data_IF_922224563685
#
_entry.id   IF_922224563685
#
_cell.length_a   1.000
_cell.length_b   1.000
_cell.length_c   1.000
_cell.angle_alpha   90.00
_cell.angle_beta   90.00
_cell.angle_gamma   90.00
#
_symmetry.space_group_name_H-M   'P 1'
#
loop_
_entity.id
_entity.type
_entity.pdbx_description
1 polymer ?
#
# COMPACT_ATOMS: atom_id res chain seq x y z
N UNK A 1 4.82 52.42 15.49
CA UNK A 1 4.44 51.25 15.36
C UNK A 1 4.73 50.31 16.51
N UNK A 2 6.39 50.09 16.27
CA UNK A 2 7.08 48.58 16.84
C UNK A 2 6.99 49.03 18.77
N UNK A 3 6.90 50.43 18.95
CA UNK A 3 6.47 50.93 20.31
C UNK A 3 4.72 50.84 20.80
N UNK A 4 3.90 50.62 19.73
CA UNK A 4 2.54 50.63 19.63
C UNK A 4 2.39 49.23 19.93
N UNK A 5 3.53 48.28 19.51
CA UNK A 5 3.12 46.81 20.15
C UNK A 5 4.06 46.61 20.32
N UNK A 6 4.08 46.95 21.35
CA UNK A 6 5.72 46.57 22.51
C UNK A 6 4.26 46.95 23.82
N UNK A 7 3.65 48.43 23.37
CA UNK A 7 2.33 48.49 24.53
C UNK A 7 1.18 47.72 24.43
N UNK A 8 0.95 47.49 22.98
CA UNK A 8 -0.38 46.69 23.14
C UNK A 8 0.00 44.88 23.94
N UNK A 9 1.76 44.72 23.83
CA UNK A 9 1.63 43.21 24.21
C UNK A 9 1.42 43.12 25.91
N UNK A 10 2.08 44.62 26.12
CA UNK A 10 2.14 44.71 28.29
C UNK A 10 0.96 44.71 28.41
N UNK A 11 -0.13 45.34 27.77
CA UNK A 11 -1.46 45.71 28.02
C UNK A 11 -2.21 44.04 27.71
N UNK A 12 -1.79 43.28 28.10
CA UNK A 12 -2.77 41.82 27.48
C UNK A 12 -3.34 42.06 26.20
N UNK A 13 -2.92 42.41 25.38
CA UNK A 13 -3.62 42.81 23.52
C UNK A 13 -2.78 42.39 22.60
N UNK A 14 -2.99 40.92 22.52
CA UNK A 14 -1.72 40.26 22.27
C UNK A 14 -2.22 40.20 20.41
N UNK A 15 -3.69 40.70 20.15
CA UNK A 15 -3.96 40.73 18.42
C UNK A 15 -3.76 42.27 17.96
N UNK A 16 -4.05 43.43 18.54
CA UNK A 16 -3.09 44.39 18.33
C UNK A 16 -2.06 44.38 18.20
N UNK A 17 -0.79 43.96 19.62
CA UNK A 17 0.31 44.14 19.06
C UNK A 17 0.91 43.22 17.77
N UNK A 18 0.21 41.66 17.54
CA UNK A 18 0.34 41.11 15.91
C UNK A 18 0.21 41.63 15.02
N UNK A 19 -0.94 43.35 15.13
CA UNK A 19 -1.17 43.54 14.28
C UNK A 19 -0.61 44.81 13.92
N UNK A 20 0.34 45.55 14.93
CA UNK A 20 0.79 46.74 14.96
C UNK A 20 2.56 46.03 14.65
N UNK A 21 3.61 44.77 15.03
CA UNK A 21 3.93 44.56 14.41
C UNK A 21 4.56 43.94 13.04
N UNK A 22 3.37 43.21 12.54
CA UNK A 22 3.52 43.58 11.25
C UNK A 22 3.53 44.52 10.25
N UNK A 23 2.55 45.33 10.82
CA UNK A 23 2.54 46.72 10.03
C UNK A 23 4.26 47.23 10.27
N UNK A 24 4.74 46.98 11.24
CA UNK A 24 6.21 47.41 11.28
C UNK A 24 7.18 46.53 10.30
N UNK A 25 6.52 45.13 10.58
CA UNK A 25 7.77 44.41 9.06
C UNK A 25 7.16 44.96 7.47
N UNK A 26 6.40 45.11 7.37
CA UNK A 26 5.94 45.79 5.81
C UNK A 26 6.59 47.24 5.98
N UNK A 27 6.92 47.41 6.68
CA UNK A 27 7.95 48.96 6.19
C UNK A 27 9.66 48.31 6.18
N UNK A 28 9.79 47.70 7.12
CA UNK A 28 11.29 46.88 7.35
C UNK A 28 11.57 45.44 7.93
N UNK A 29 11.09 45.01 6.58
CA UNK A 29 11.06 42.83 6.72
C UNK A 29 12.55 42.37 7.08
N UNK A 30 13.36 43.09 7.56
CA UNK A 30 14.91 43.09 7.94
C UNK A 30 14.89 42.62 9.29
N UNK A 31 14.05 43.29 10.05
CA UNK A 31 14.67 43.77 11.21
C UNK A 31 13.65 42.25 12.73
N UNK A 32 15.27 41.50 13.09
CA UNK A 32 14.73 40.48 13.77
C UNK A 32 14.29 40.56 14.68
N UNK A 33 14.49 42.10 15.67
CA UNK A 33 14.27 42.08 16.55
C UNK A 33 12.49 42.30 17.07
N UNK A 34 11.72 42.53 15.98
CA UNK A 34 10.53 42.82 15.40
C UNK A 34 9.69 41.25 14.83
N UNK A 35 11.07 40.58 14.52
CA UNK A 35 9.98 39.26 14.31
C UNK A 35 9.97 38.37 15.23
N UNK A 36 11.19 38.59 15.94
CA UNK A 36 10.71 37.72 17.02
C UNK A 36 10.28 37.57 18.14
N UNK A 37 9.55 39.60 18.22
CA UNK A 37 8.43 40.18 18.86
C UNK A 37 7.26 39.02 18.30
N UNK A 38 6.66 39.21 17.54
CA UNK A 38 5.48 38.69 16.80
C UNK A 38 5.63 37.28 16.83
N UNK A 39 6.63 36.44 17.02
CA UNK A 39 6.45 35.21 17.05
C UNK A 39 6.19 35.34 18.58
N UNK A 40 6.77 35.59 19.77
CA UNK A 40 6.80 35.28 21.12
C UNK A 40 5.04 35.98 21.45
N UNK A 41 4.79 36.96 21.08
CA UNK A 41 3.25 37.12 21.15
C UNK A 41 2.25 36.29 20.45
N UNK A 42 2.46 35.90 19.63
CA UNK A 42 2.03 34.62 18.87
C UNK A 42 1.45 33.23 19.35
N UNK A 43 2.84 33.32 19.76
CA UNK A 43 2.96 31.61 21.07
C UNK A 43 2.17 32.17 22.19
N UNK A 44 2.73 33.55 23.19
CA UNK A 44 1.67 33.59 24.63
C UNK A 44 -0.09 33.37 24.11
N UNK A 45 -0.13 33.89 22.51
CA UNK A 45 -1.56 33.76 22.56
C UNK A 45 -2.43 32.56 21.72
N UNK A 46 -1.16 31.83 21.75
CA UNK A 46 -1.55 30.26 21.47
C UNK A 46 -1.35 29.44 22.33
N UNK A 47 -0.12 29.22 23.19
CA UNK A 47 -0.84 29.06 24.49
C UNK A 47 -2.31 29.42 25.62
N UNK A 48 -2.78 30.66 25.12
CA UNK A 48 -3.48 30.65 25.91
C UNK A 48 -4.97 30.47 25.62
N UNK A 49 -4.83 29.90 24.63
CA UNK A 49 -6.12 29.44 23.58
C UNK A 49 -6.24 27.52 23.18
N UNK A 50 -4.77 27.29 23.55
CA UNK A 50 -4.91 26.06 23.02
C UNK A 50 -5.74 24.85 24.17
N UNK A 51 -6.64 24.63 23.73
CA UNK A 51 -7.98 23.40 24.25
C UNK A 51 -9.12 24.40 24.61
N UNK A 52 -9.54 25.44 23.97
CA UNK A 52 -10.75 25.89 24.81
C UNK A 52 -12.12 25.36 23.84
N UNK A 53 -12.94 25.34 23.93
CA UNK A 53 -13.59 24.51 23.56
C UNK A 53 -14.83 25.46 22.41
N UNK A 54 -13.89 26.96 22.34
CA UNK A 54 -14.59 27.86 21.20
C UNK A 54 -13.37 28.21 21.35
N UNK A 55 -12.89 28.96 20.48
CA UNK A 55 -12.08 30.36 19.87
C UNK A 55 -10.37 29.94 19.74
N UNK A 56 -10.25 28.07 19.99
CA UNK A 56 -9.29 28.03 19.96
C UNK A 56 -8.64 27.56 18.51
N UNK A 57 -7.52 28.57 18.01
CA UNK A 57 -6.94 29.07 17.06
C UNK A 57 -4.95 28.96 17.63
N UNK A 58 -5.32 27.82 18.32
CA UNK A 58 -3.51 27.65 18.85
C UNK A 58 -2.87 27.17 17.41
N UNK A 59 -3.49 26.44 16.69
CA UNK A 59 -3.37 25.87 14.97
C UNK A 59 -2.46 26.70 13.95
N UNK A 60 -3.18 27.54 14.14
CA UNK A 60 -3.14 28.85 13.40
C UNK A 60 -2.28 29.79 13.50
N UNK A 61 -2.39 30.11 15.04
CA UNK A 61 -0.95 31.16 15.79
C UNK A 61 0.03 30.60 15.68
N UNK A 62 0.33 29.37 15.67
CA UNK A 62 1.56 28.41 15.60
C UNK A 62 2.30 28.22 14.09
N UNK A 63 1.46 28.36 13.33
CA UNK A 63 2.40 28.68 11.99
C UNK A 63 2.68 30.08 11.93
N UNK A 64 1.97 31.38 12.48
CA UNK A 64 2.70 32.86 12.44
C UNK A 64 4.07 32.78 13.36
N UNK A 65 3.54 31.80 14.37
CA UNK A 65 5.43 31.68 15.43
C UNK A 65 6.14 30.89 14.70
N UNK A 66 5.78 30.17 13.76
CA UNK A 66 6.91 29.37 13.00
C UNK A 66 7.33 30.03 12.10
N UNK A 67 6.90 30.59 11.50
CA UNK A 67 6.98 31.39 10.44
C UNK A 67 7.84 32.62 10.67
N UNK A 68 7.33 33.32 11.77
CA UNK A 68 8.16 34.64 12.34
C UNK A 68 9.33 34.63 13.18
N UNK A 69 9.41 33.42 14.20
CA UNK A 69 10.80 32.64 14.29
C UNK A 69 11.48 32.24 13.46
N UNK A 70 11.72 31.67 12.29
CA UNK A 70 12.38 31.31 11.39
C UNK A 70 12.78 32.46 10.52
N UNK A 71 12.32 33.68 10.62
CA UNK A 71 12.17 35.07 10.20
C UNK A 71 13.43 35.64 10.65
N UNK A 72 13.05 35.51 12.21
CA UNK A 72 13.88 35.68 13.21
C UNK A 72 15.34 35.38 13.21
N UNK A 73 15.44 34.10 13.44
CA UNK A 73 16.52 33.51 12.81
C UNK A 73 17.56 34.19 12.07
N UNK A 74 17.19 34.20 10.55
CA UNK A 74 17.57 34.44 9.33
C UNK A 74 18.15 35.51 9.59
N UNK A 75 17.62 36.24 10.12
CA UNK A 75 18.20 37.66 10.15
C UNK A 75 18.79 38.05 11.14
N UNK A 76 18.95 37.16 12.17
CA UNK A 76 19.98 37.59 13.62
C UNK A 76 20.98 36.91 12.95
N UNK A 77 22.23 38.33 13.51
CA UNK A 77 23.67 37.64 13.87
C UNK A 77 24.16 37.72 15.11
N UNK A 78 23.49 37.64 16.49
CA UNK A 78 23.85 36.98 17.34
C UNK A 78 23.52 35.58 17.92
N UNK A 79 24.65 35.33 18.62
CA UNK A 79 24.20 33.49 18.90
C UNK A 79 22.96 33.73 19.48
N UNK A 80 22.71 34.32 20.74
CA UNK A 80 21.66 34.36 22.10
C UNK A 80 20.52 35.05 20.94
N UNK A 81 20.32 35.46 19.70
CA UNK A 81 19.02 35.97 19.16
C UNK A 81 18.74 35.31 18.44
N UNK A 82 19.77 34.00 17.75
CA UNK A 82 19.77 32.88 17.04
C UNK A 82 18.60 31.84 17.50
N UNK A 83 19.85 31.79 19.17
CA UNK A 83 18.99 30.71 20.26
C UNK A 83 17.38 30.63 20.72
N UNK A 84 16.81 32.11 21.35
CA UNK A 84 16.06 32.38 21.47
C UNK A 84 14.53 32.01 19.92
N UNK A 85 15.09 32.67 18.59
CA UNK A 85 14.10 32.50 17.17
C UNK A 85 14.07 31.00 17.25
N UNK A 86 15.28 29.81 17.22
CA UNK A 86 15.00 28.69 17.58
C UNK A 86 14.30 28.27 18.50
N UNK A 87 14.67 28.54 19.55
CA UNK A 87 13.44 28.30 21.06
C UNK A 87 11.67 28.77 20.97
N UNK A 88 11.32 30.15 19.80
CA UNK A 88 10.32 30.11 19.64
C UNK A 88 10.09 29.06 18.54
N UNK A 89 10.26 28.73 17.36
CA UNK A 89 10.16 28.19 16.44
C UNK A 89 10.11 26.49 17.08
N UNK A 90 10.67 26.39 18.18
CA UNK A 90 10.78 24.87 18.28
C UNK A 90 9.24 24.63 19.21
N UNK A 91 8.74 25.79 19.57
CA UNK A 91 7.67 26.04 20.65
C UNK A 91 6.17 25.81 19.15
N UNK A 92 6.42 26.68 18.57
CA UNK A 92 5.66 26.62 17.33
C UNK A 92 5.42 25.55 15.98
N UNK A 93 6.30 24.59 16.32
CA UNK A 93 6.42 23.73 15.84
C UNK A 93 5.63 22.36 17.18
N UNK A 94 6.03 22.12 17.91
CA UNK A 94 5.39 21.40 18.69
C UNK A 94 4.06 21.30 18.99
N UNK A 95 3.26 22.58 18.74
CA UNK A 95 2.03 23.14 18.74
C UNK A 95 1.46 22.33 17.44
N UNK A 96 2.28 22.51 16.34
CA UNK A 96 1.52 21.05 15.32
C UNK A 96 2.08 19.91 15.01
N UNK A 97 2.42 19.38 16.67
CA UNK A 97 2.46 18.06 16.88
C UNK A 97 3.78 17.24 15.79
N UNK A 98 4.39 18.19 15.27
CA UNK A 98 5.60 18.18 14.56
C UNK A 98 6.75 17.63 15.68
N UNK A 99 6.52 16.51 16.17
CA UNK A 99 7.48 16.43 17.25
C UNK A 99 9.36 16.03 16.94
N UNK A 100 9.18 15.46 16.11
CA UNK A 100 10.60 14.97 15.40
C UNK A 100 11.65 16.45 15.30
N UNK A 101 10.89 17.44 14.24
CA UNK A 101 11.17 18.71 14.31
C UNK A 101 11.17 19.51 15.49
N UNK A 102 10.49 19.43 16.51
CA UNK A 102 10.65 20.05 17.69
C UNK A 102 11.64 19.94 18.43
N UNK A 103 11.78 18.70 18.77
CA UNK A 103 12.93 18.23 19.14
C UNK A 103 14.22 18.61 19.01
N UNK A 104 14.34 17.78 17.08
CA UNK A 104 15.68 18.63 16.82
C UNK A 104 16.14 20.18 16.90
N UNK A 105 14.77 20.78 16.72
CA UNK A 105 15.18 22.00 16.63
C UNK A 105 15.50 22.82 18.20
N UNK A 106 15.15 22.28 18.86
CA UNK A 106 15.18 22.54 20.80
C UNK A 106 16.95 22.03 20.77
N UNK A 107 17.08 20.93 20.19
CA UNK A 107 18.77 20.37 20.38
C UNK A 107 19.89 21.39 20.06
N UNK A 108 18.94 21.86 18.81
CA UNK A 108 20.23 23.28 17.80
C UNK A 108 20.22 24.53 18.69
N UNK A 109 18.78 24.89 19.51
CA UNK A 109 18.95 26.14 20.50
C UNK A 109 20.24 26.03 21.44
N UNK A 110 20.18 24.59 21.67
CA UNK A 110 21.05 24.18 23.44
C UNK A 110 22.34 24.47 22.89
N UNK A 111 22.62 23.83 21.55
CA UNK A 111 24.09 24.33 20.97
C UNK A 111 24.60 25.29 20.55
N UNK A 112 23.45 26.19 20.63
CA UNK A 112 23.87 27.57 20.64
C UNK A 112 24.36 28.35 21.92
N UNK A 113 23.01 28.34 22.48
CA UNK A 113 23.30 28.57 23.98
C UNK A 113 22.21 27.52 25.11
N UNK A 114 23.11 27.14 25.86
CA UNK A 114 23.49 26.55 27.13
C UNK A 114 21.95 27.33 28.05
N UNK A 115 20.61 26.78 28.03
CA UNK A 115 19.38 27.17 28.91
C UNK A 115 19.07 26.03 29.69
N UNK A 116 19.03 25.69 30.97
CA UNK A 116 18.68 25.09 32.02
C UNK A 116 17.26 24.41 31.88
N UNK A 117 16.76 25.61 31.83
CA UNK A 117 15.07 25.77 31.29
C UNK A 117 14.49 24.47 30.13
N UNK A 118 15.28 25.78 29.17
CA UNK A 118 14.93 24.42 27.83
C UNK A 118 15.85 23.14 27.92
N UNK A 119 16.69 22.82 28.71
CA UNK A 119 16.73 21.53 28.40
C UNK A 119 16.12 20.50 29.16
N UNK A 120 15.53 20.95 30.64
CA UNK A 120 14.27 20.69 31.23
C UNK A 120 12.98 20.21 30.48
N UNK A 121 12.79 21.26 29.64
CA UNK A 121 12.09 20.99 28.60
C UNK A 121 11.82 20.40 27.60
N UNK A 122 12.66 20.20 27.03
CA UNK A 122 13.41 19.16 25.96
C UNK A 122 13.57 17.77 26.54
N UNK A 123 13.70 17.61 27.87
CA UNK A 123 13.83 16.35 28.64
C UNK A 123 12.25 15.60 28.28
N UNK A 124 11.22 16.93 28.95
CA UNK A 124 10.27 15.97 29.20
C UNK A 124 8.85 15.89 27.68
N UNK A 125 9.69 16.79 26.38
CA UNK A 125 8.81 16.79 25.03
C UNK A 125 9.89 15.23 24.74
N UNK A 126 10.90 14.63 24.88
CA UNK A 126 11.54 13.53 24.41
C UNK A 126 11.00 12.11 25.09
N UNK A 127 10.78 12.52 26.42
CA UNK A 127 9.98 11.54 27.17
C UNK A 127 8.67 11.61 26.79
N UNK A 128 8.18 12.13 26.57
CA UNK A 128 6.47 12.36 25.61
C UNK A 128 6.37 11.42 24.29
N UNK A 129 6.91 12.49 23.51
CA UNK A 129 7.38 11.95 22.32
C UNK A 129 8.46 11.55 21.17
N UNK A 130 9.78 11.37 21.84
CA UNK A 130 11.04 10.97 21.53
C UNK A 130 10.71 9.61 20.79
N UNK A 131 12.10 9.36 20.40
CA UNK A 131 11.86 8.02 19.59
C UNK A 131 11.24 6.78 20.35
N UNK A 132 10.25 6.39 19.86
CA UNK A 132 9.59 5.28 20.43
C UNK A 132 9.09 4.01 18.97
N UNK A 133 8.58 3.27 19.35
CA UNK A 133 7.98 1.91 18.69
C UNK A 133 6.57 2.62 18.56
N UNK A 134 6.19 2.81 17.37
CA UNK A 134 5.14 3.55 16.93
C UNK A 134 3.72 2.53 16.79
N UNK A 135 3.94 1.26 16.15
CA UNK A 135 3.27 0.41 15.82
C UNK A 135 3.68 -0.81 15.82
N UNK A 136 3.09 -1.79 15.30
CA UNK A 136 3.28 -3.02 15.13
C UNK A 136 2.66 -3.65 13.92
N UNK A 137 3.17 -4.24 12.74
CA UNK A 137 2.25 -5.06 11.74
C UNK A 137 2.90 -6.44 11.60
N UNK A 138 1.88 -7.42 11.27
CA UNK A 138 2.06 -8.82 11.08
C UNK A 138 1.72 -8.90 9.74
N UNK A 139 2.70 -9.65 8.56
CA UNK A 139 2.69 -9.85 7.30
C UNK A 139 1.86 -11.10 7.47
N UNK A 140 0.69 -11.96 8.17
CA UNK A 140 0.83 -13.06 7.83
C UNK A 140 0.33 -13.92 7.08
N UNK A 141 -0.48 -13.01 6.15
CA UNK A 141 -0.78 -13.45 4.71
C UNK A 141 0.49 -14.27 3.50
N UNK A 142 1.68 -13.85 4.16
CA UNK A 142 2.72 -14.43 2.88
C UNK A 142 3.26 -15.55 3.29
N UNK A 143 4.27 -16.84 2.41
CA UNK A 143 3.97 -17.93 3.04
C UNK A 143 5.00 -18.59 3.87
N UNK A 144 6.03 -16.94 4.12
CA UNK A 144 6.64 -17.08 5.20
C UNK A 144 6.70 -15.90 5.90
N UNK A 145 5.71 -15.40 7.33
CA UNK A 145 5.25 -14.31 7.77
C UNK A 145 6.52 -13.75 8.69
N UNK A 146 5.95 -12.52 8.80
CA UNK A 146 7.14 -11.65 9.73
C UNK A 146 6.46 -10.99 10.25
N UNK A 147 6.88 -10.49 11.26
CA UNK A 147 6.43 -9.27 12.24
C UNK A 147 7.15 -8.02 12.47
N UNK A 148 7.20 -6.79 11.52
CA UNK A 148 7.91 -5.51 11.86
C UNK A 148 7.06 -4.84 13.11
N UNK A 149 8.52 -4.02 13.93
CA UNK A 149 8.14 -3.31 14.75
C UNK A 149 8.58 -1.89 14.02
N UNK A 150 7.19 -0.91 13.37
CA UNK A 150 7.21 0.54 13.24
C UNK A 150 7.93 1.67 14.14
N UNK A 151 8.92 2.37 14.04
CA UNK A 151 9.25 3.54 15.21
C UNK A 151 8.90 4.79 14.41
N UNK A 152 8.89 5.65 15.32
CA UNK A 152 8.83 6.88 15.43
C UNK A 152 9.63 8.17 14.21
N UNK A 153 10.96 7.37 14.28
CA UNK A 153 11.75 7.87 13.08
C UNK A 153 12.65 6.73 12.78
N UNK A 154 13.26 7.43 11.41
CA UNK A 154 14.13 6.31 10.70
C UNK A 154 15.28 5.91 11.70
N UNK A 155 15.86 4.68 11.46
CA UNK A 155 16.60 3.56 12.19
C UNK A 155 17.83 4.09 12.41
N UNK A 156 18.89 4.01 12.82
CA UNK A 156 20.80 4.89 12.69
C UNK A 156 21.16 3.88 12.45
N UNK A 157 21.12 2.87 11.41
CA UNK A 157 22.34 1.29 11.15
C UNK A 157 21.08 0.56 10.56
N UNK A 158 22.20 -0.25 10.06
CA UNK A 158 21.97 -1.59 8.49
C UNK A 158 21.55 -2.76 9.61
N UNK A 159 22.28 -2.85 10.89
CA UNK A 159 22.16 -4.13 11.88
C UNK A 159 21.91 -3.32 13.39
N UNK A 160 20.60 -3.68 13.60
CA UNK A 160 19.97 -3.60 15.07
C UNK A 160 20.11 -4.91 15.49
N UNK A 161 20.12 -5.86 15.42
CA UNK A 161 19.85 -7.32 15.86
C UNK A 161 20.15 -7.69 17.28
N UNK A 162 21.13 -6.90 17.14
CA UNK A 162 22.13 -6.73 19.09
C UNK A 162 21.16 -6.03 19.76
N UNK A 163 20.00 -5.05 19.54
CA UNK A 163 18.65 -4.47 20.00
C UNK A 163 18.00 -4.88 20.47
N UNK A 164 17.42 -6.35 19.60
CA UNK A 164 16.58 -7.09 19.44
C UNK A 164 16.64 -8.26 20.16
N UNK A 165 15.60 -9.17 20.84
CA UNK A 165 15.74 -10.00 21.74
C UNK A 165 14.48 -10.86 21.40
N UNK A 166 14.27 -11.84 21.12
CA UNK A 166 13.08 -12.53 20.57
C UNK A 166 12.76 -14.10 21.58
N UNK A 167 12.14 -14.09 22.72
CA UNK A 167 11.98 -15.18 23.42
C UNK A 167 11.93 -16.44 22.96
N UNK A 168 12.72 -17.94 22.90
CA UNK A 168 12.55 -19.29 22.92
C UNK A 168 12.54 -19.34 20.91
N UNK A 169 13.07 -18.54 20.08
CA UNK A 169 13.14 -18.50 19.17
C UNK A 169 14.70 -18.15 18.40
N UNK A 170 15.66 -18.65 18.77
CA UNK A 170 17.61 -18.37 18.28
C UNK A 170 17.44 -18.61 17.06
N UNK A 171 16.81 -19.19 16.02
CA UNK A 171 17.14 -18.97 14.45
C UNK A 171 16.39 -17.91 13.65
N UNK A 172 15.39 -16.92 14.47
CA UNK A 172 14.87 -15.59 13.73
C UNK A 172 15.80 -14.87 13.32
N UNK A 173 15.69 -14.30 11.87
CA UNK A 173 16.48 -13.10 11.37
C UNK A 173 15.93 -12.05 11.95
N UNK A 174 16.42 -10.98 11.56
CA UNK A 174 15.96 -9.51 12.24
C UNK A 174 16.69 -8.79 10.79
N UNK A 175 15.46 -8.43 10.10
CA UNK A 175 16.22 -7.42 9.28
C UNK A 175 15.41 -5.72 9.89
N UNK A 176 16.26 -4.83 9.31
CA UNK A 176 16.57 -3.27 9.61
C UNK A 176 16.20 -2.61 8.31
N UNK A 177 14.72 -2.09 8.20
CA UNK A 177 14.62 -1.20 7.00
C UNK A 177 14.86 0.21 7.62
N UNK A 178 13.97 1.00 6.81
CA UNK A 178 14.49 2.57 7.16
C UNK A 178 13.77 3.15 8.52
N UNK A 179 12.64 2.85 8.78
CA UNK A 179 11.72 3.17 10.07
C UNK A 179 10.68 1.69 10.63
N UNK A 180 11.43 0.82 10.24
CA UNK A 180 10.93 -0.79 10.83
C UNK A 180 12.18 -1.78 10.73
N UNK A 181 11.91 -2.79 12.00
CA UNK A 181 12.99 -3.82 12.15
C UNK A 181 11.91 -4.91 12.47
N UNK A 182 12.06 -5.86 11.37
CA UNK A 182 11.12 -6.61 10.92
C UNK A 182 11.71 -8.04 11.71
N UNK A 183 11.36 -8.76 11.93
CA UNK A 183 11.30 -10.07 12.57
C UNK A 183 10.65 -11.54 11.73
N UNK A 184 11.70 -11.92 11.15
CA UNK A 184 11.91 -13.08 10.03
C UNK A 184 11.88 -14.91 10.50
N UNK A 185 11.52 -15.52 9.91
CA UNK A 185 11.61 -16.91 9.98
C UNK A 185 10.62 -17.29 11.33
N UNK A 186 9.01 -16.20 11.57
CA UNK A 186 8.07 -16.67 12.55
C UNK A 186 7.38 -17.66 11.82
N UNK A 187 6.37 -18.12 12.27
CA UNK A 187 5.69 -19.44 12.09
C UNK A 187 4.19 -18.89 12.34
N UNK A 188 3.16 -19.04 11.70
CA UNK A 188 1.75 -19.13 11.54
C UNK A 188 1.37 -19.70 12.69
N UNK A 189 0.35 -19.19 13.84
CA UNK A 189 -0.39 -19.69 14.98
C UNK A 189 0.63 -19.49 15.75
N UNK A 190 2.20 -19.05 15.81
CA UNK A 190 2.72 -18.93 16.75
C UNK A 190 3.13 -17.57 17.97
N UNK A 191 2.95 -17.44 18.83
CA UNK A 191 3.03 -16.53 19.66
C UNK A 191 4.61 -15.57 19.95
N UNK A 192 4.83 -14.70 19.90
CA UNK A 192 6.53 -14.17 20.23
C UNK A 192 6.39 -12.86 20.70
N UNK A 193 7.19 -13.05 21.79
CA UNK A 193 7.39 -12.20 22.97
C UNK A 193 9.06 -11.67 22.55
N UNK A 194 8.82 -10.20 22.02
CA UNK A 194 10.52 -9.57 20.90
C UNK A 194 10.78 -8.12 22.13
N UNK A 195 11.48 -8.23 22.35
CA UNK A 195 12.19 -7.38 23.18
C UNK A 195 13.09 -6.31 22.63
N UNK A 196 12.46 -4.86 22.24
CA UNK A 196 13.51 -3.90 21.97
C UNK A 196 14.35 -3.36 23.13
N UNK A 197 15.33 -3.49 23.09
CA UNK A 197 16.21 -2.65 24.25
C UNK A 197 16.75 -1.26 24.11
N UNK A 198 16.83 -0.80 25.38
CA UNK A 198 17.01 0.71 25.50
C UNK A 198 18.55 0.56 24.74
N UNK A 199 18.45 1.92 24.43
CA UNK A 199 19.84 2.59 23.49
C UNK A 199 19.63 1.93 21.94
N UNK A 200 18.41 1.68 21.55
CA UNK A 200 18.64 1.12 20.02
C UNK A 200 18.49 2.87 19.38
N UNK A 201 19.35 2.81 18.25
CA UNK A 201 19.30 4.15 17.79
C UNK A 201 18.71 4.16 16.57
N UNK A 202 18.48 5.90 16.75
CA UNK A 202 17.78 6.24 15.42
C UNK A 202 19.09 7.17 14.53
N UNK A 203 17.87 7.72 13.19
CA UNK A 203 19.32 8.31 12.14
C UNK A 203 19.96 9.89 13.13
N UNK A 204 18.32 10.08 14.01
CA UNK A 204 18.74 11.49 14.31
C UNK A 204 19.55 11.61 15.26
N UNK A 205 20.16 10.62 16.03
CA UNK A 205 20.83 10.50 17.33
C UNK A 205 20.05 10.62 18.16
N UNK A 206 18.74 10.15 18.24
CA UNK A 206 18.58 9.60 19.84
C UNK A 206 18.72 7.92 19.98
N UNK A 207 18.13 7.55 21.19
CA UNK A 207 18.19 6.64 21.34
C UNK A 207 16.34 6.02 21.92
N UNK A 208 15.89 4.48 22.22
CA UNK A 208 15.00 4.28 22.75
C UNK A 208 15.61 4.23 24.36
N UNK A 209 14.20 5.02 24.60
CA UNK A 209 14.70 5.23 25.85
C UNK A 209 14.98 4.27 27.46
N UNK A 210 13.99 3.19 26.83
CA UNK A 210 13.41 2.17 28.01
C UNK A 210 13.23 0.70 26.75
N UNK A 211 13.42 -0.27 27.66
CA UNK A 211 13.07 -1.60 26.68
C UNK A 211 12.12 -1.41 26.77
N UNK A 212 11.18 -2.06 25.40
CA UNK A 212 9.75 -2.47 24.54
C UNK A 212 9.52 -3.40 24.72
N UNK A 213 8.79 -4.37 25.09
CA UNK A 213 8.19 -5.73 25.37
C UNK A 213 7.09 -5.99 24.26
N UNK A 214 7.21 -6.13 23.09
CA UNK A 214 5.60 -7.06 22.28
C UNK A 214 5.62 -8.27 22.49
N UNK A 215 4.51 -8.72 22.55
CA UNK A 215 3.32 -9.41 22.43
C UNK A 215 2.69 -10.43 21.24
N UNK A 216 3.23 -10.60 20.04
CA UNK A 216 2.28 -10.47 19.29
C UNK A 216 2.25 -11.68 18.86
N UNK A 217 0.88 -12.24 18.40
CA UNK A 217 0.80 -13.50 17.99
C UNK A 217 0.28 -13.32 16.21
N UNK A 218 0.72 -14.77 15.83
CA UNK A 218 0.42 -14.78 13.82
C UNK A 218 -0.19 -15.55 13.66
N UNK A 219 -1.46 -14.68 13.05
CA UNK A 219 -2.33 -15.68 12.98
C UNK A 219 -2.53 -16.52 11.84
N UNK A 220 -3.37 -17.73 11.45
CA UNK A 220 -3.17 -18.39 9.96
C UNK A 220 -3.67 -17.35 8.98
N UNK A 221 -3.53 -17.85 7.75
CA UNK A 221 -3.14 -17.31 6.82
C UNK A 221 -4.87 -17.15 6.76
N UNK A 222 -4.90 -16.10 5.95
CA UNK A 222 -7.07 -16.10 5.59
C UNK A 222 -7.12 -17.30 4.56
N UNK A 223 -8.73 -18.03 5.07
CA UNK A 223 -9.16 -18.57 3.86
C UNK A 223 -8.80 -18.11 2.26
N UNK A 224 -8.47 -19.13 1.42
CA UNK A 224 -7.92 -18.42 -0.01
C UNK A 224 -7.94 -19.19 -1.02
N UNK A 225 -8.35 -18.96 -2.54
CA UNK A 225 -8.11 -19.71 -3.58
C UNK A 225 -8.09 -19.29 -4.56
N UNK A 226 -6.87 -19.40 -5.46
CA UNK A 226 -6.52 -18.82 -6.60
C UNK A 226 -6.19 -19.75 -7.80
N UNK A 227 -6.47 -18.93 -8.98
CA UNK A 227 -5.32 -19.68 -10.14
C UNK A 227 -4.25 -19.27 -10.52
N UNK A 228 -3.48 -20.00 -10.87
CA UNK A 228 -1.75 -19.83 -11.30
C UNK A 228 -1.38 -18.65 -12.46
N UNK A 229 -2.40 -19.00 -13.23
CA UNK A 229 -2.11 -18.17 -14.82
C UNK A 229 -3.58 -17.31 -15.00
N UNK A 230 -3.57 -16.20 -16.24
CA UNK A 230 -4.11 -16.01 -16.57
C UNK A 230 -5.02 -16.16 -17.50
N UNK A 231 -4.31 -17.13 -18.38
CA UNK A 231 -4.73 -17.86 -19.55
C UNK A 231 -4.43 -19.47 -19.75
N UNK A 232 -5.42 -19.77 -19.59
CA UNK A 232 -4.91 -21.47 -19.99
C UNK A 232 -5.54 -22.13 -21.56
N UNK A 233 -4.90 -23.07 -22.08
CA UNK A 233 -5.55 -23.85 -23.48
C UNK A 233 -5.58 -25.18 -22.46
N UNK A 234 -7.39 -25.19 -22.92
CA UNK A 234 -7.16 -27.05 -22.93
C UNK A 234 -8.17 -27.64 -23.87
N UNK A 235 -7.17 -28.65 -24.05
CA UNK A 235 -7.24 -28.84 -25.40
C UNK A 235 -8.62 -30.19 -25.42
N UNK A 236 -9.11 -30.05 -26.14
CA UNK A 236 -10.42 -30.86 -26.79
C UNK A 236 -10.48 -32.32 -26.67
N UNK A 237 -10.69 -32.90 -25.26
CA UNK A 237 -10.83 -34.20 -25.11
C UNK A 237 -9.55 -34.95 -24.45
N UNK A 238 -8.22 -33.85 -23.89
CA UNK A 238 -7.60 -34.62 -23.27
C UNK A 238 -8.15 -34.24 -21.04
N UNK A 239 -8.66 -35.01 -20.75
CA UNK A 239 -9.49 -34.41 -19.18
C UNK A 239 -8.58 -33.86 -18.09
N UNK A 240 -8.04 -32.83 -18.55
CA UNK A 240 -6.81 -32.32 -17.66
C UNK A 240 -7.76 -31.03 -17.52
N UNK A 241 -7.78 -31.32 -15.78
CA UNK A 241 -8.40 -30.47 -15.00
C UNK A 241 -7.56 -28.99 -14.60
N UNK A 242 -8.26 -28.22 -14.15
CA UNK A 242 -8.40 -26.79 -14.28
C UNK A 242 -7.47 -26.43 -13.20
N UNK A 243 -6.26 -26.07 -12.67
CA UNK A 243 -5.40 -26.46 -11.23
C UNK A 243 -6.17 -24.69 -10.43
N UNK A 244 -6.92 -25.20 -9.38
CA UNK A 244 -6.68 -23.92 -8.48
C UNK A 244 -6.52 -24.48 -7.18
N UNK A 245 -5.49 -23.15 -6.59
CA UNK A 245 -4.73 -23.30 -5.43
C UNK A 245 -5.54 -22.75 -4.55
N UNK A 246 -4.76 -23.27 -3.15
CA UNK A 246 -6.13 -23.16 -1.84
C UNK A 246 -5.01 -22.80 -0.89
N UNK A 247 -4.99 -22.39 0.24
CA UNK A 247 -4.76 -22.21 1.90
C UNK A 247 -6.19 -22.33 2.86
N UNK A 248 -5.97 -23.02 3.49
CA UNK A 248 -6.86 -22.81 4.42
C UNK A 248 -8.26 -22.84 4.51
N UNK A 249 -8.73 -23.57 3.17
CA UNK A 249 -10.11 -23.68 2.27
C UNK A 249 -10.39 -25.10 2.13
N UNK A 250 -12.09 -25.66 2.59
CA UNK A 250 -12.04 -26.93 2.62
C UNK A 250 -12.90 -27.05 1.07
N UNK A 251 -13.69 -25.36 0.79
CA UNK A 251 -14.46 -25.47 -0.15
C UNK A 251 -14.37 -24.63 -1.04
N UNK A 252 -14.32 -24.36 -2.37
CA UNK A 252 -14.78 -23.26 -3.64
C UNK A 252 -15.48 -23.96 -3.93
N UNK A 253 -16.48 -22.54 -4.30
CA UNK A 253 -17.95 -22.26 -5.04
C UNK A 253 -17.11 -21.93 -6.32
N UNK A 254 -17.22 -22.17 -7.06
CA UNK A 254 -16.90 -22.06 -8.79
C UNK A 254 -18.08 -21.81 -9.56
N UNK A 255 -17.77 -20.53 -10.75
CA UNK A 255 -18.88 -20.09 -11.80
C UNK A 255 -18.38 -20.04 -13.20
N UNK A 256 -18.76 -21.03 -14.13
CA UNK A 256 -18.50 -20.60 -15.38
C UNK A 256 -19.19 -20.00 -16.34
N UNK A 257 -18.66 -19.21 -17.06
CA UNK A 257 -18.99 -18.64 -18.35
C UNK A 257 -18.79 -18.72 -19.09
N UNK A 258 -19.50 -19.21 -20.71
CA UNK A 258 -18.63 -18.99 -22.43
C UNK A 258 -19.29 -17.41 -22.87
N UNK A 259 -17.91 -16.88 -23.18
CA UNK A 259 -18.33 -16.03 -23.61
C UNK A 259 -18.87 -16.04 -25.26
N UNK A 260 -19.26 -15.54 -25.93
CA UNK A 260 -20.55 -15.44 -27.04
C UNK A 260 -18.96 -14.95 -28.42
N UNK A 261 -19.23 -15.47 -29.26
CA UNK A 261 -18.46 -15.57 -30.26
C UNK A 261 -18.16 -13.84 -31.04
N UNK A 262 -19.54 -13.58 -31.28
CA UNK A 262 -19.20 -12.25 -31.71
C UNK A 262 -18.85 -10.71 -30.13
N UNK A 263 -18.77 -11.03 -29.42
CA UNK A 263 -17.87 -10.19 -28.06
C UNK A 263 -16.54 -10.79 -27.91
N UNK A 264 -15.88 -11.62 -28.09
CA UNK A 264 -14.77 -12.00 -28.26
C UNK A 264 -13.69 -9.89 -28.84
N UNK A 265 -14.12 -10.08 -29.79
CA UNK A 265 -13.41 -8.71 -29.67
C UNK A 265 -13.72 -7.94 -28.64
N UNK A 266 -14.72 -7.48 -28.85
CA UNK A 266 -15.12 -6.01 -27.57
C UNK A 266 -14.26 -6.85 -25.98
N UNK A 267 -14.41 -7.90 -25.57
CA UNK A 267 -13.62 -8.13 -24.66
C UNK A 267 -12.31 -8.22 -24.25
N UNK A 268 -11.95 -8.50 -25.41
CA UNK A 268 -10.25 -8.23 -25.76
C UNK A 268 -10.40 -6.58 -25.69
N UNK A 269 -11.36 -5.69 -26.32
CA UNK A 269 -10.79 -4.39 -26.75
C UNK A 269 -10.92 -3.63 -25.45
N UNK A 270 -12.14 -4.04 -24.20
CA UNK A 270 -12.23 -3.44 -23.57
C UNK A 270 -11.69 -3.79 -22.05
N UNK A 271 -10.32 -4.79 -22.26
CA UNK A 271 -9.92 -5.20 -21.41
C UNK A 271 -10.07 -5.93 -20.21
N UNK A 272 -11.02 -6.78 -20.58
CA UNK A 272 -11.63 -7.58 -19.57
C UNK A 272 -11.34 -8.96 -19.71
N UNK A 273 -10.76 -9.52 -20.92
CA UNK A 273 -9.76 -10.51 -21.11
C UNK A 273 -8.44 -10.42 -20.27
N UNK A 274 -7.92 -11.59 -19.99
CA UNK A 274 -7.15 -11.70 -19.11
C UNK A 274 -6.83 -10.58 -17.69
N UNK A 275 -7.69 -9.87 -16.97
CA UNK A 275 -7.93 -9.52 -15.74
C UNK A 275 -8.70 -10.19 -14.96
N UNK A 276 -8.40 -9.96 -13.61
CA UNK A 276 -9.33 -10.37 -12.47
C UNK A 276 -10.97 -9.68 -12.63
N UNK A 277 -11.30 -10.49 -12.70
CA UNK A 277 -13.40 -10.13 -12.48
C UNK A 277 -13.31 -10.02 -11.05
N UNK A 278 -14.33 -8.68 -10.97
CA UNK A 278 -15.44 -8.49 -9.34
C UNK A 278 -16.44 -9.62 -9.53
N UNK A 279 -17.52 -9.87 -8.72
CA UNK A 279 -19.14 -10.23 -8.75
C UNK A 279 -19.36 -9.53 -9.91
N UNK A 280 -19.02 -8.20 -9.80
CA UNK A 280 -19.94 -7.00 -10.95
C UNK A 280 -19.55 -7.78 -12.41
N UNK A 281 -18.41 -7.32 -12.40
CA UNK A 281 -17.82 -8.33 -14.05
C UNK A 281 -18.57 -9.40 -14.12
N UNK A 282 -18.76 -10.22 -13.48
CA UNK A 282 -18.93 -11.69 -13.66
C UNK A 282 -20.39 -11.64 -14.03
N UNK A 283 -21.22 -10.26 -13.43
CA UNK A 283 -22.73 -10.66 -13.85
C UNK A 283 -22.86 -10.25 -14.90
N UNK A 284 -22.14 -9.22 -15.19
CA UNK A 284 -22.00 -8.52 -16.69
C UNK A 284 -21.75 -9.71 -17.84
N UNK A 285 -20.92 -10.35 -17.38
CA UNK A 285 -20.60 -11.25 -18.59
C UNK A 285 -21.70 -12.18 -18.92
N UNK A 286 -22.34 -12.62 -17.65
CA UNK A 286 -23.34 -13.38 -17.75
C UNK A 286 -24.65 -12.78 -18.16
N UNK A 287 -24.73 -11.67 -18.04
CA UNK A 287 -26.33 -11.05 -18.81
C UNK A 287 -26.01 -10.74 -20.29
N UNK A 288 -24.57 -10.07 -20.96
CA UNK A 288 -24.73 -9.32 -21.79
C UNK A 288 -23.23 -10.04 -22.68
N UNK A 289 -22.12 -10.20 -22.21
CA UNK A 289 -21.51 -10.97 -22.99
C UNK A 289 -20.98 -11.96 -23.29
N UNK A 290 -21.87 -12.73 -22.80
CA UNK A 290 -21.94 -14.37 -22.63
C UNK A 290 -22.81 -14.75 -21.84
N UNK A 291 -22.85 -16.07 -21.46
CA UNK A 291 -24.03 -17.00 -20.70
C UNK A 291 -22.88 -17.81 -19.75
N UNK A 292 -23.77 -17.71 -18.37
CA UNK A 292 -23.42 -18.64 -17.02
C UNK A 292 -23.75 -20.25 -17.72
N UNK A 293 -22.86 -20.92 -18.27
CA UNK A 293 -22.83 -22.34 -18.18
C UNK A 293 -22.85 -23.31 -16.74
N UNK A 294 -22.18 -23.18 -15.93
CA UNK A 294 -22.06 -23.66 -14.59
C UNK A 294 -21.90 -23.26 -13.52
N UNK A 295 -22.28 -24.01 -12.69
CA UNK A 295 -22.26 -23.02 -11.33
C UNK A 295 -22.40 -24.45 -10.01
N UNK A 296 -21.41 -24.51 -8.79
CA UNK A 296 -21.48 -25.54 -8.55
C UNK A 296 -20.52 -25.37 -7.10
N UNK A 297 -20.22 -26.04 -6.51
CA UNK A 297 -19.15 -26.49 -5.54
C UNK A 297 -17.89 -27.32 -5.28
N UNK A 298 -17.22 -26.90 -5.06
CA UNK A 298 -16.26 -28.09 -5.58
C UNK A 298 -15.03 -28.49 -4.13
N UNK A 299 -15.04 -29.27 -3.82
CA UNK A 299 -14.25 -29.91 -2.87
C UNK A 299 -12.88 -29.61 -3.05
N UNK A 300 -12.09 -28.52 -2.16
CA UNK A 300 -10.53 -28.58 -2.54
C UNK A 300 -9.89 -29.92 -1.53
N UNK A 301 -8.72 -30.12 -2.32
CA UNK A 301 -7.75 -31.03 -1.82
C UNK A 301 -7.06 -30.22 -0.19
N UNK A 302 -7.36 -32.09 0.90
CA UNK A 302 -6.48 -31.14 2.02
C UNK A 302 -4.87 -31.31 1.83
N UNK A 303 -4.65 -30.29 2.50
CA UNK A 303 -3.11 -30.36 3.06
C UNK A 303 -2.90 -29.84 4.40
N UNK A 304 -1.36 -29.56 4.28
CA UNK A 304 -1.06 -28.91 5.48
C UNK A 304 -1.83 -27.06 6.17
N UNK A 305 -1.35 -27.17 7.07
CA UNK A 305 -2.61 -25.76 7.50
C UNK A 305 -1.42 -24.55 7.09
N UNK A 306 -2.35 -23.83 6.47
CA UNK A 306 -1.17 -22.67 5.93
C UNK A 306 -0.07 -22.67 4.80
N UNK A 307 -0.19 -23.99 4.37
CA UNK A 307 0.47 -24.34 2.94
C UNK A 307 -0.63 -24.87 1.45
N UNK A 308 0.16 -24.32 0.77
CA UNK A 308 -0.64 -24.09 -0.99
C UNK A 308 -0.68 -25.55 -0.93
N UNK A 309 -1.81 -25.38 -1.33
CA UNK A 309 -2.24 -26.74 -1.98
C UNK A 309 -3.00 -26.88 -3.63
N UNK A 310 -2.69 -27.82 -4.26
CA UNK A 310 -3.09 -27.49 -5.89
C UNK A 310 -3.99 -28.55 -6.20
N UNK A 311 -5.69 -28.15 -6.16
CA UNK A 311 -6.88 -29.23 -7.19
C UNK A 311 -6.88 -28.98 -8.04
N UNK A 312 -6.70 -30.29 -8.89
CA UNK A 312 -7.74 -30.29 -10.34
C UNK A 312 -9.11 -30.25 -10.78
N UNK A 313 -9.56 -29.33 -10.53
CA UNK A 313 -10.94 -29.02 -10.91
C UNK A 313 -11.82 -29.84 -12.29
N UNK A 314 -11.98 -30.74 -12.00
CA UNK A 314 -12.36 -31.74 -13.08
C UNK A 314 -13.86 -31.46 -13.85
N UNK A 315 -13.26 -30.01 -14.79
CA UNK A 315 -14.46 -29.27 -15.25
C UNK A 315 -15.02 -30.15 -16.48
N UNK A 316 -14.94 -30.56 -17.46
CA UNK A 316 -14.94 -31.30 -18.21
C UNK A 316 -15.78 -32.62 -17.54
N UNK A 317 -15.86 -33.07 -17.23
CA UNK A 317 -16.64 -34.11 -16.24
C UNK A 317 -17.79 -33.81 -15.17
N UNK A 318 -17.73 -32.54 -15.16
CA UNK A 318 -18.74 -31.76 -14.75
C UNK A 318 -19.69 -31.38 -15.69
N UNK A 319 -19.30 -30.87 -16.65
CA UNK A 319 -20.00 -29.82 -17.58
C UNK A 319 -20.27 -30.65 -18.76
N UNK A 320 -19.95 -31.78 -18.88
CA UNK A 320 -20.40 -32.85 -20.23
C UNK A 320 -19.86 -32.17 -21.16
N UNK A 321 -20.57 -32.08 -22.18
CA UNK A 321 -19.98 -31.25 -23.48
C UNK A 321 -19.90 -29.75 -23.36
N UNK A 322 -18.78 -30.01 -23.29
CA UNK A 322 -18.38 -28.71 -23.50
C UNK A 322 -18.03 -27.81 -25.21
N UNK A 323 -18.88 -26.97 -25.77
CA UNK A 323 -18.23 -26.78 -26.86
C UNK A 323 -17.19 -26.30 -26.89
N UNK A 324 -16.59 -25.84 -28.16
CA UNK A 324 -15.49 -25.07 -28.68
C UNK A 324 -15.66 -23.60 -28.49
N UNK A 325 -14.90 -22.98 -27.58
CA UNK A 325 -14.67 -21.58 -27.53
C UNK A 325 -13.98 -20.77 -26.65
N UNK A 326 -14.41 -19.69 -26.26
CA UNK A 326 -13.84 -19.13 -24.64
C UNK A 326 -14.54 -18.94 -23.64
N UNK A 327 -13.77 -19.04 -22.78
CA UNK A 327 -14.25 -19.35 -21.23
C UNK A 327 -13.80 -18.87 -20.54
N UNK A 328 -14.24 -18.22 -18.96
CA UNK A 328 -13.91 -18.05 -17.77
C UNK A 328 -14.49 -18.64 -16.83
N UNK A 329 -13.64 -18.78 -15.41
CA UNK A 329 -14.38 -19.47 -14.65
C UNK A 329 -13.70 -18.36 -13.44
N UNK A 330 -14.13 -18.24 -12.36
CA UNK A 330 -14.66 -17.45 -10.99
C UNK A 330 -14.24 -18.81 -9.88
N UNK A 331 -13.87 -18.22 -8.71
CA UNK A 331 -13.30 -18.72 -7.99
C UNK A 331 -13.82 -18.23 -6.92
N UNK A 332 -14.38 -18.56 -5.29
CA UNK A 332 -14.16 -17.87 -4.07
C UNK A 332 -14.40 -19.04 -3.12
N UNK A 333 -13.55 -18.74 -2.13
CA UNK A 333 -14.21 -19.74 -0.71
C UNK A 333 -15.55 -19.54 -0.31
N UNK A 334 -15.98 -21.33 -0.28
CA UNK A 334 -17.21 -21.02 0.38
C UNK A 334 -17.64 -20.51 1.54
N UNK A 335 -18.42 -19.78 1.67
CA UNK A 335 -19.17 -18.28 3.27
C UNK A 335 -18.43 -17.20 3.42
N UNK A 336 -16.93 -17.65 2.67
CA UNK A 336 -16.42 -15.80 2.29
C UNK A 336 -17.14 -14.50 1.96
N UNK A 337 -18.45 -14.01 2.92
CA UNK A 337 -19.29 -13.51 2.54
C UNK A 337 -19.02 -11.91 3.34
N UNK A 338 -18.37 -11.09 2.67
CA UNK A 338 -18.57 -9.44 3.58
C UNK A 338 -19.77 -8.74 3.01
N UNK A 339 -20.13 -7.48 3.80
CA UNK A 339 -20.91 -6.62 3.32
C UNK A 339 -20.48 -5.78 2.37
N UNK A 340 -20.21 -6.18 1.77
CA UNK A 340 -19.42 -5.29 0.25
C UNK A 340 -19.21 -5.92 -0.78
N UNK A 341 -20.00 -6.83 -1.48
CA UNK A 341 -19.33 -8.22 -2.09
C UNK A 341 -19.19 -7.89 -3.63
N UNK A 342 -19.87 -6.80 -4.16
CA UNK A 342 -20.31 -6.59 -5.39
C UNK A 342 -18.70 -5.96 -6.07
N UNK A 343 -17.89 -5.58 -5.46
CA UNK A 343 -16.68 -4.93 -5.50
C UNK A 343 -15.33 -5.89 -5.46
N UNK A 344 -15.78 -6.93 -4.50
CA UNK A 344 -14.60 -7.92 -4.48
C UNK A 344 -14.07 -8.44 -5.60
N UNK A 345 -13.04 -8.49 -5.79
CA UNK A 345 -12.34 -9.59 -6.88
C UNK A 345 -12.28 -11.07 -6.57
N UNK A 346 -12.67 -11.46 -7.34
CA UNK A 346 -12.65 -13.23 -7.65
C UNK A 346 -11.53 -13.52 -8.71
N UNK A 347 -11.03 -15.02 -7.19
CA UNK A 347 -10.04 -15.85 -8.26
C UNK A 347 -11.03 -16.31 -9.44
N UNK A 348 -9.70 -15.78 -10.82
CA UNK A 348 -10.17 -15.43 -12.15
C UNK A 348 -9.59 -16.37 -13.11
N UNK A 349 -9.65 -17.38 -13.97
CA UNK A 349 -9.33 -17.81 -15.21
C UNK A 349 -9.70 -17.97 -16.50
N UNK A 350 -8.58 -17.39 -17.68
CA UNK A 350 -9.50 -17.36 -18.53
C UNK A 350 -9.13 -18.70 -19.15
N UNK A 351 -9.68 -19.27 -20.10
CA UNK A 351 -9.43 -20.91 -20.91
C UNK A 351 -10.15 -20.79 -22.01
N UNK A 352 -9.16 -21.40 -23.42
CA UNK A 352 -9.88 -21.41 -24.44
C UNK A 352 -9.70 -23.33 -24.61
N UNK A 353 -11.50 -23.17 -24.72
CA UNK A 353 -11.42 -24.97 -25.47
C UNK A 353 -11.38 -25.08 -27.12
N UNK A 354 -10.82 -25.92 -27.53
CA UNK A 354 -10.35 -26.12 -28.67
C UNK A 354 -9.52 -27.35 -29.04
N UNK A 355 -9.67 -27.81 -30.15
CA UNK A 355 -8.71 -29.01 -30.88
C UNK A 355 -7.53 -28.00 -31.94
N UNK A 356 -7.67 -26.64 -31.98
CA UNK A 356 -7.03 -25.80 -32.95
C UNK A 356 -5.85 -24.99 -32.17
N UNK A 357 -4.64 -25.15 -32.80
CA UNK A 357 -3.43 -24.45 -32.87
C UNK A 357 -3.05 -23.21 -33.36
N UNK A 358 -3.13 -21.95 -33.32
CA UNK A 358 -2.97 -20.92 -34.27
C UNK A 358 -2.00 -20.08 -33.72
N UNK A 359 -0.91 -20.10 -34.81
CA UNK A 359 0.29 -19.15 -35.03
C UNK A 359 -0.15 -18.32 -35.45
N UNK A 360 0.56 -16.99 -35.41
CA UNK A 360 0.44 -15.85 -36.14
C UNK A 360 1.44 -15.40 -36.67
N UNK A 361 2.02 -14.40 -37.66
CA UNK A 361 3.42 -13.71 -37.64
C UNK A 361 2.67 -12.85 -39.02
N UNK A 362 3.18 -11.46 -38.08
CA UNK A 362 2.91 -10.36 -39.19
C UNK A 362 4.24 -9.84 -39.91
N UNK A 363 4.25 -9.44 -40.56
CA UNK A 363 5.20 -9.41 -42.07
C UNK A 363 5.07 -7.71 -42.78
N UNK A 364 5.82 -7.32 -43.54
CA UNK A 364 5.92 -6.53 -44.53
C UNK A 364 5.08 -6.65 -45.54
N UNK A 365 4.61 -8.31 -46.09
CA UNK A 365 3.84 -8.89 -46.98
C UNK A 365 2.40 -9.12 -46.50
N UNK A 366 2.08 -9.01 -45.06
CA UNK A 366 0.93 -8.86 -44.37
C UNK A 366 0.91 -10.19 -43.15
N UNK A 367 -0.65 -10.74 -42.80
CA UNK A 367 -0.88 -11.55 -41.74
C UNK A 367 -0.67 -12.85 -41.74
N UNK A 368 -0.15 -13.48 -41.57
CA UNK A 368 0.27 -15.10 -41.98
C UNK A 368 -0.13 -15.92 -40.47
N UNK A 369 -1.23 -16.60 -40.87
CA UNK A 369 -1.77 -17.49 -39.86
C UNK A 369 -1.46 -19.37 -40.01
N UNK A 370 -0.79 -19.79 -39.48
CA UNK A 370 -0.70 -21.35 -39.43
C UNK A 370 -1.88 -22.07 -38.45
N UNK A 371 -1.91 -23.03 -38.70
CA UNK A 371 -3.80 -23.60 -38.03
C UNK A 371 -3.19 -24.86 -37.88
N UNK A 372 -3.02 -26.30 -36.92
CA UNK A 372 -2.49 -26.89 -36.75
C UNK A 372 -3.36 -27.63 -35.58
N UNK A 373 -3.54 -29.18 -35.74
CA UNK A 373 -4.20 -29.72 -34.81
C UNK A 373 -3.67 -29.95 -33.61
N UNK A 374 -3.98 -29.25 -32.61
CA UNK A 374 -3.49 -29.73 -30.68
C UNK A 374 -2.57 -31.06 -30.54
N UNK A 375 -3.81 -31.76 -30.92
CA UNK A 375 -3.80 -33.30 -30.40
C UNK A 375 -2.48 -34.49 -31.65
N UNK A 376 -2.62 -33.36 -33.15
CA UNK A 376 -1.73 -34.63 -34.03
C UNK A 376 -0.73 -33.70 -33.95
N UNK A 377 -0.41 -32.10 -34.03
CA UNK A 377 0.74 -31.22 -34.59
C UNK A 377 0.47 -30.93 -36.24
N UNK A 378 -0.35 -32.04 -36.46
CA UNK A 378 -0.41 -31.91 -38.07
C UNK A 378 -1.11 -30.43 -38.37
N UNK A 379 -0.69 -29.88 -39.91
CA UNK A 379 -1.92 -28.92 -40.39
C UNK A 379 -3.01 -29.44 -41.38
N UNK A 380 -3.58 -28.27 -40.68
CA UNK A 380 -5.32 -28.25 -40.75
C UNK A 380 -5.72 -27.50 -41.90
N UNK A 381 -5.66 -28.26 -43.13
CA UNK A 381 -5.87 -27.92 -44.55
C UNK A 381 -7.98 -27.73 -44.53
N UNK A 382 -7.96 -26.41 -44.93
CA UNK A 382 -10.09 -26.54 -45.34
C UNK A 382 -10.22 -25.47 -44.19
N UNK A 383 -9.36 -25.28 -42.40
CA UNK A 383 -9.60 -24.29 -41.71
C UNK A 383 -10.26 -22.86 -42.23
N UNK A 384 -11.55 -22.28 -42.04
CA UNK A 384 -12.08 -20.89 -42.26
C UNK A 384 -11.09 -20.08 -41.05
N UNK A 385 -10.35 -18.92 -41.39
CA UNK A 385 -9.66 -17.98 -40.91
C UNK A 385 -10.10 -16.75 -40.72
N UNK A 386 -10.67 -15.33 -40.10
CA UNK A 386 -11.33 -14.42 -40.32
C UNK A 386 -9.99 -13.50 -39.44
N UNK A 387 -9.93 -12.49 -40.01
CA UNK A 387 -8.63 -11.19 -39.60
C UNK A 387 -9.96 -10.59 -39.10
N UNK A 388 -10.41 -10.21 -37.38
CA UNK A 388 -10.71 -9.11 -37.09
C UNK A 388 -10.22 -8.00 -36.40
N UNK A 389 -10.51 -6.77 -36.39
CA UNK A 389 -10.66 -5.68 -36.33
C UNK A 389 -10.74 -5.43 -34.60
N UNK A 390 -10.29 -4.81 -33.86
CA UNK A 390 -10.82 -4.73 -32.51
C UNK A 390 -11.58 -3.81 -32.48
N UNK A 391 -12.80 -3.09 -33.60
CA UNK A 391 -13.97 -2.55 -33.53
C UNK A 391 -14.91 -3.61 -33.90
N UNK A 392 -14.59 -4.67 -33.64
CA UNK A 392 -15.62 -6.20 -34.18
C UNK A 392 -15.61 -5.81 -35.57
N UNK A 393 -15.23 -5.67 -36.32
CA UNK A 393 -14.95 -5.58 -38.35
C UNK A 393 -14.44 -6.77 -38.68
N UNK A 394 -14.75 -7.70 -39.80
CA UNK A 394 -13.81 -8.52 -40.31
C UNK A 394 -12.78 -7.58 -41.40
N UNK A 395 -11.71 -7.99 -41.01
CA UNK A 395 -10.81 -7.35 -42.34
C UNK A 395 -10.49 -7.94 -43.32
N UNK A 396 -10.76 -9.45 -43.30
CA UNK A 396 -10.51 -10.35 -44.50
C UNK A 396 -10.68 -12.07 -43.80
N UNK A 397 -11.24 -12.57 -44.69
CA UNK A 397 -11.60 -14.62 -44.37
C UNK A 397 -10.62 -15.15 -45.65
N UNK A 398 -9.89 -16.05 -44.95
CA UNK A 398 -9.19 -16.61 -46.07
C UNK A 398 -9.07 -18.71 -45.35
N UNK A 399 -9.16 -19.25 -46.52
CA UNK A 399 -8.80 -20.71 -45.85
C UNK A 399 -7.69 -21.22 -46.14
N UNK A 400 -7.21 -21.90 -45.14
CA UNK A 400 -6.40 -22.52 -44.89
C UNK A 400 -5.49 -23.67 -46.01
N UNK A 401 -4.65 -23.57 -46.89
CA UNK A 401 -4.03 -24.40 -47.82
C UNK A 401 -3.04 -25.73 -46.88
N UNK A 402 -2.78 -26.55 -48.09
CA UNK A 402 -2.21 -27.82 -47.23
C UNK A 402 -1.14 -27.70 -46.20
N UNK A 403 -0.67 -26.66 -46.40
CA UNK A 403 0.51 -26.33 -45.22
C UNK A 403 -0.17 -26.02 -43.63
N UNK A 404 -1.85 -25.72 -43.90
CA UNK A 404 -2.43 -25.52 -42.54
C UNK A 404 -2.15 -23.71 -42.82
N UNK A 405 -1.77 -22.86 -43.53
CA UNK A 405 -1.69 -21.83 -43.98
C UNK A 405 -2.45 -20.63 -44.65
N UNK A 406 -2.56 -19.91 -43.97
CA UNK A 406 -3.68 -18.64 -44.45
C UNK A 406 -2.77 -17.32 -44.29
N UNK A 407 -3.26 -16.42 -45.30
CA UNK A 407 -2.77 -15.16 -45.59
C UNK A 407 -3.55 -13.79 -45.80
N UNK A 408 -3.43 -12.86 -45.17
CA UNK A 408 -4.19 -11.70 -45.30
C UNK A 408 -3.50 -10.56 -45.53
#
# INVERSE_FOLDING_TARGET
LVASGDEAAAAENPVGAMVAYRQALAINANDPVVWQALADVALARAAAVAGLAEGDNSYDLSITVSSAAMNAFLRSSSREARAAALTALADGIAYREMWREAIATYRVSLKLVPDAALEARLDTVVAQHGFHVANHVVDAEAAAPRICAIFSDPLGGTDLSAYVAVANAPQISVETESDQICIEGVLHGGRYAIKFRAGLPSADGEALAKDVDLDVYVPDRSPFVGFANNAYVMPAGLGGGLPITSVNAEIAEIMIYRIGDRSIATAVRDGIFQGGLTEYDAQDIADRVGEKVWTGEVDLAEGDVNALTTTAIPVADTLGDMPAGAYVVTARVKGATGEDDYWTDLATQWFIVTDLGLTTIAGDDGVHAFVRGLNSAQPIEGASVRLVAVNNEVLGEATTDADGRATF
#
